data_IF_515416290945
#
_entry.id   IF_515416290945
#
_cell.length_a   1.000
_cell.length_b   1.000
_cell.length_c   1.000
_cell.angle_alpha   90.00
_cell.angle_beta   90.00
_cell.angle_gamma   90.00
#
_symmetry.space_group_name_H-M   'P 1'
#
loop_
_entity.id
_entity.type
_entity.pdbx_description
1 polymer ?
#
# COMPACT_ATOMS: atom_id res chain seq x y z
N UNK A 1 -1.30 17.89 8.04
CA UNK A 1 -1.46 18.02 6.48
C UNK A 1 -0.95 17.47 5.43
N UNK A 2 0.94 17.39 5.61
CA UNK A 2 1.47 17.12 4.57
C UNK A 2 1.41 15.22 4.45
N UNK A 3 1.40 14.73 5.68
CA UNK A 3 1.24 13.39 6.06
C UNK A 3 -0.22 12.89 5.83
N UNK A 4 -1.11 13.29 5.56
CA UNK A 4 -2.07 13.18 4.93
C UNK A 4 -2.64 13.09 3.49
N UNK A 5 -1.64 13.95 3.00
CA UNK A 5 -1.44 13.90 1.40
C UNK A 5 -1.36 13.10 0.61
N UNK A 6 0.03 13.29 0.88
CA UNK A 6 1.09 12.40 0.39
C UNK A 6 0.76 11.35 0.23
N UNK A 7 0.56 10.59 1.25
CA UNK A 7 0.41 9.03 1.76
C UNK A 7 -0.51 8.33 0.90
N UNK A 8 -1.67 9.41 0.71
CA UNK A 8 -2.85 8.86 0.23
C UNK A 8 -2.72 8.99 -1.54
N UNK A 9 -2.30 10.22 -1.84
CA UNK A 9 -1.98 10.76 -3.50
C UNK A 9 -1.11 8.95 -4.01
N UNK A 10 0.53 9.13 -3.48
CA UNK A 10 0.45 7.95 -4.00
C UNK A 10 0.11 6.35 -3.60
N UNK A 11 -1.12 6.09 -2.73
CA UNK A 11 -1.85 5.50 -2.44
C UNK A 11 -2.35 4.86 -3.63
N UNK A 12 -3.67 6.30 -4.49
CA UNK A 12 -4.13 6.71 -5.61
C UNK A 12 -3.68 5.99 -6.32
N UNK A 13 -2.32 6.71 -6.71
CA UNK A 13 -1.70 6.23 -8.40
C UNK A 13 -0.77 5.08 -8.27
N UNK A 14 -0.68 4.63 -7.08
CA UNK A 14 -0.09 2.97 -7.27
C UNK A 14 -1.06 1.65 -7.37
N UNK A 15 -2.37 2.54 -6.60
CA UNK A 15 -3.34 1.45 -6.49
C UNK A 15 -3.90 1.64 -7.95
N UNK A 16 -4.00 2.73 -9.07
CA UNK A 16 -4.41 2.93 -10.25
C UNK A 16 -3.59 2.23 -11.04
N UNK A 17 -2.13 2.28 -10.87
CA UNK A 17 -1.47 1.75 -12.19
C UNK A 17 -1.48 0.09 -11.64
N UNK A 18 -1.74 -0.29 -10.22
CA UNK A 18 -1.88 -1.78 -10.36
C UNK A 18 -3.13 -2.37 -10.55
N UNK A 19 -4.25 -1.95 -11.10
CA UNK A 19 -5.04 -2.37 -11.55
C UNK A 19 -5.72 -2.21 -13.24
N UNK A 20 -4.79 -1.60 -13.51
CA UNK A 20 -4.37 -0.79 -14.96
C UNK A 20 -3.64 -1.90 -15.80
N UNK A 21 -2.65 -2.67 -14.87
CA UNK A 21 -1.34 -3.25 -15.10
C UNK A 21 -2.27 -5.12 -14.91
N UNK A 22 -2.94 -5.42 -14.39
CA UNK A 22 -3.38 -6.80 -13.68
C UNK A 22 -4.50 -7.38 -15.33
N UNK A 23 -4.39 -8.10 -15.80
CA UNK A 23 -4.99 -9.16 -16.60
C UNK A 23 -6.37 -9.48 -16.00
N UNK A 24 -6.93 -8.23 -15.63
CA UNK A 24 -8.43 -8.06 -15.52
C UNK A 24 -9.49 -7.09 -15.98
N UNK A 25 -10.24 -7.05 -16.64
CA UNK A 25 -11.36 -5.76 -16.34
C UNK A 25 -11.70 -5.12 -15.16
N UNK A 26 -12.09 -4.03 -15.23
CA UNK A 26 -12.55 -3.28 -13.95
C UNK A 26 -14.05 -4.15 -13.85
N UNK A 27 -14.64 -4.74 -14.73
CA UNK A 27 -16.27 -5.72 -14.48
C UNK A 27 -15.90 -6.73 -14.13
N UNK A 28 -14.54 -7.37 -14.29
CA UNK A 28 -14.49 -8.70 -13.87
C UNK A 28 -14.07 -7.97 -11.89
N UNK A 29 -13.11 -7.22 -11.72
CA UNK A 29 -12.73 -6.84 -10.21
C UNK A 29 -13.80 -6.31 -9.46
N UNK A 30 -15.15 -6.10 -9.97
CA UNK A 30 -15.69 -5.47 -9.34
C UNK A 30 -16.93 -6.74 -8.74
N UNK A 31 -17.29 -7.69 -10.15
CA UNK A 31 -17.34 -9.34 -9.49
C UNK A 31 -16.57 -9.88 -8.29
N UNK A 32 -15.41 -9.33 -8.15
CA UNK A 32 -14.67 -10.44 -7.10
C UNK A 32 -14.89 -10.04 -5.82
N UNK A 33 -15.63 -8.71 -5.32
CA UNK A 33 -16.15 -8.32 -3.89
C UNK A 33 -16.85 -7.36 -4.25
N UNK A 34 -17.97 -7.15 -3.49
CA UNK A 34 -19.16 -6.20 -3.22
C UNK A 34 -18.54 -5.20 -2.44
N UNK A 35 -17.27 -5.46 -1.21
CA UNK A 35 -16.91 -4.13 -0.97
C UNK A 35 -15.67 -3.32 -1.18
N UNK A 36 -15.94 -2.11 -1.80
CA UNK A 36 -14.26 -1.68 -2.11
C UNK A 36 -13.62 -1.43 -0.62
N UNK A 37 -13.33 -1.49 0.31
CA UNK A 37 -12.84 -1.46 1.30
C UNK A 37 -11.73 -2.90 1.29
N UNK A 38 -11.91 -3.86 0.34
CA UNK A 38 -11.07 -5.44 0.28
C UNK A 38 -10.28 -4.88 -0.94
N UNK A 39 -10.50 -4.02 -1.86
CA UNK A 39 -9.37 -3.23 -3.00
C UNK A 39 -8.73 -2.92 -2.37
N UNK A 40 -9.01 -1.29 -1.35
CA UNK A 40 -8.62 -0.52 -1.18
C UNK A 40 -7.39 -1.18 0.35
N UNK A 41 -7.41 -1.82 0.86
CA UNK A 41 -6.73 -2.58 1.48
C UNK A 41 -6.02 -3.86 0.98
N UNK A 42 -5.96 -4.48 -0.29
CA UNK A 42 -5.22 -5.30 -1.16
C UNK A 42 -4.22 -4.43 -2.01
N UNK A 43 -4.66 -3.11 -2.34
CA UNK A 43 -3.84 -2.47 -2.99
C UNK A 43 -2.49 -1.51 -2.41
N UNK A 44 -3.54 -1.44 -1.79
CA UNK A 44 -2.21 -0.63 -0.34
C UNK A 44 -0.97 -1.52 0.16
N UNK A 45 -1.53 -2.70 0.39
CA UNK A 45 -0.41 -4.20 0.96
C UNK A 45 -0.34 -4.54 -0.47
N UNK A 46 -0.35 -4.20 -1.71
CA UNK A 46 0.54 -4.65 -3.19
C UNK A 46 1.43 -3.51 -3.31
N UNK A 47 0.93 -2.14 -3.28
CA UNK A 47 2.22 -1.34 -3.23
C UNK A 47 2.33 -0.46 -2.45
N UNK A 48 2.79 -0.89 -0.98
CA UNK A 48 2.51 0.17 0.01
C UNK A 48 3.55 1.89 -0.38
N UNK A 49 2.89 3.00 -0.20
CA UNK A 49 3.25 4.11 -0.55
C UNK A 49 4.90 4.41 0.43
N UNK A 50 4.28 3.84 1.75
CA UNK A 50 5.31 4.15 2.52
C UNK A 50 6.05 2.65 2.69
N UNK A 51 7.35 2.33 2.18
CA UNK A 51 8.45 1.79 2.20
C UNK A 51 8.90 1.27 3.66
N UNK A 52 9.36 2.32 4.02
CA UNK A 52 9.97 1.85 5.98
C UNK A 52 9.68 3.11 6.63
N UNK A 53 10.05 2.75 8.09
CA UNK A 53 10.09 3.84 9.22
C UNK A 53 11.28 3.36 9.79
N UNK A 54 12.18 4.17 10.45
CA UNK A 54 13.16 4.18 11.36
C UNK A 54 12.86 4.15 12.79
N UNK A 55 13.45 3.33 13.29
CA UNK A 55 13.06 3.56 14.97
C UNK A 55 14.67 3.31 15.78
N UNK A 56 14.71 4.16 16.88
CA UNK A 56 15.72 4.01 17.57
C UNK A 56 15.85 3.26 18.56
N UNK A 57 16.72 2.43 19.05
CA UNK A 57 16.96 1.01 20.23
C UNK A 57 16.62 2.25 21.71
N UNK A 58 15.90 2.32 22.41
CA UNK A 58 16.31 2.93 23.80
C UNK A 58 16.97 2.80 24.68
N UNK A 59 16.96 0.85 24.71
CA UNK A 59 18.05 0.13 25.83
C UNK A 59 18.53 -1.32 24.59
N UNK A 60 19.53 -1.82 25.13
CA UNK A 60 19.50 -3.12 24.70
C UNK A 60 18.46 -4.29 23.87
N UNK A 61 18.10 -4.38 23.03
CA UNK A 61 16.75 -5.36 22.88
C UNK A 61 16.84 -6.64 21.95
N UNK A 62 16.67 -7.65 22.00
CA UNK A 62 16.85 -8.80 21.39
C UNK A 62 15.46 -8.65 20.38
N UNK A 63 15.97 -9.03 18.86
CA UNK A 63 14.91 -9.08 17.82
C UNK A 63 15.16 -10.39 16.82
N UNK A 64 14.66 -11.21 16.51
CA UNK A 64 15.20 -12.19 15.84
C UNK A 64 15.94 -12.93 15.67
N UNK A 65 16.27 -12.85 17.16
CA UNK A 65 18.02 -14.14 17.69
C UNK A 65 19.02 -12.72 17.29
N UNK A 66 18.48 -11.65 17.01
CA UNK A 66 19.73 -10.51 16.77
C UNK A 66 19.96 -9.72 17.85
N UNK A 67 20.95 -9.25 18.79
CA UNK A 67 20.94 -8.23 19.78
C UNK A 67 21.38 -6.48 19.51
N UNK A 68 20.53 -5.68 19.13
CA UNK A 68 20.47 -4.25 18.82
C UNK A 68 20.43 -3.87 20.23
N UNK A 69 21.77 -2.51 20.09
CA UNK A 69 22.37 -2.02 21.17
C UNK A 69 21.56 -1.29 21.42
N UNK A 70 21.65 -0.51 22.35
CA UNK A 70 21.25 0.78 22.75
C UNK A 70 21.55 2.04 21.90
N UNK A 71 20.73 3.33 21.28
CA UNK A 71 20.75 4.31 20.29
C UNK A 71 21.42 3.71 18.53
N UNK A 72 21.19 2.01 18.62
CA UNK A 72 21.16 1.73 17.54
C UNK A 72 19.96 2.21 16.03
N UNK A 73 20.08 2.69 15.35
CA UNK A 73 19.06 2.70 14.05
C UNK A 73 18.41 1.79 13.25
N UNK A 74 17.11 1.50 13.84
CA UNK A 74 16.30 0.20 12.70
C UNK A 74 15.27 0.89 11.58
N UNK A 75 15.44 -0.13 11.11
CA UNK A 75 14.97 -0.27 9.97
C UNK A 75 13.29 -1.00 10.12
N UNK A 76 12.44 -0.30 10.02
CA UNK A 76 10.82 -1.08 9.97
C UNK A 76 10.72 -1.29 7.85
N UNK A 77 10.60 -2.37 7.71
CA UNK A 77 10.56 -2.37 6.12
C UNK A 77 8.89 -3.03 5.96
N UNK A 78 7.65 -2.03 5.99
CA UNK A 78 6.47 -2.08 5.55
C UNK A 78 6.14 -2.49 4.41
N UNK A 79 6.64 -2.25 3.23
CA UNK A 79 6.59 -2.67 1.77
C UNK A 79 6.96 -4.43 1.79
N UNK A 80 8.35 -4.44 2.26
CA UNK A 80 8.61 -6.24 2.26
C UNK A 80 8.09 -7.31 3.46
N UNK A 81 7.57 -6.50 4.46
CA UNK A 81 6.48 -7.15 5.62
C UNK A 81 5.18 -7.50 4.77
N UNK A 82 4.76 -6.43 3.88
CA UNK A 82 3.50 -6.91 3.16
C UNK A 82 3.46 -7.96 2.19
N UNK A 83 4.57 -8.29 1.77
CA UNK A 83 5.35 -9.38 0.97
C UNK A 83 5.84 -10.58 1.70
N UNK A 84 5.89 -10.88 2.57
CA UNK A 84 6.20 -12.00 3.36
C UNK A 84 5.55 -12.98 2.95
N UNK A 85 6.04 -13.82 2.44
CA UNK A 85 5.19 -15.62 1.70
C UNK A 85 4.84 -16.25 3.25
N UNK A 86 5.55 -15.92 4.64
CA UNK A 86 5.05 -16.41 5.95
C UNK A 86 3.64 -15.84 6.21
N UNK A 87 3.26 -14.97 5.71
CA UNK A 87 2.24 -13.91 6.37
C UNK A 87 1.49 -14.25 4.85
N UNK A 88 1.40 -13.41 4.17
CA UNK A 88 0.52 -13.62 2.68
C UNK A 88 0.57 -14.75 1.41
N UNK A 89 0.17 -15.50 1.72
CA UNK A 89 -0.21 -16.51 0.31
C UNK A 89 -0.20 -15.79 -0.98
N UNK A 90 0.68 -16.41 -1.90
CA UNK A 90 1.27 -15.87 -3.11
C UNK A 90 1.35 -14.16 -3.29
N UNK A 91 2.44 -13.33 -2.28
CA UNK A 91 2.01 -12.15 -1.74
C UNK A 91 2.43 -10.91 -3.16
N UNK A 92 2.93 -11.67 -4.13
CA UNK A 92 3.12 -10.73 -5.46
C UNK A 92 1.60 -11.04 -6.23
N UNK A 93 0.33 -11.54 -5.34
CA UNK A 93 -0.57 -11.31 -6.50
C UNK A 93 -1.46 -10.50 -5.66
N UNK A 94 -2.24 -9.55 -6.98
CA UNK A 94 -3.46 -8.94 -6.19
C UNK A 94 -4.40 -9.84 -6.20
N UNK A 95 -5.09 -10.29 -4.49
CA UNK A 95 -6.28 -10.75 -4.57
C UNK A 95 -7.38 -10.25 -3.64
N UNK A 96 -8.15 -9.58 -3.91
CA UNK A 96 -9.21 -8.59 -3.87
C UNK A 96 -10.26 -9.91 -1.89
N UNK A 97 -10.20 -11.18 -2.89
CA UNK A 97 -10.51 -11.80 -1.68
C UNK A 97 -9.36 -12.40 -0.57
N UNK A 98 -8.65 -11.82 -0.32
CA UNK A 98 -7.71 -12.10 0.58
C UNK A 98 -7.75 -11.96 2.03
N UNK A 99 -8.23 -13.09 2.70
CA UNK A 99 -8.43 -13.11 4.10
C UNK A 99 -7.82 -12.38 5.44
N UNK A 100 -6.43 -12.82 5.26
CA UNK A 100 -5.82 -11.98 6.00
C UNK A 100 -5.56 -10.33 5.49
N UNK A 101 -6.16 -9.84 6.53
CA UNK A 101 -5.60 -7.75 5.74
C UNK A 101 -5.03 -7.39 6.66
N UNK A 102 -3.93 -8.13 7.75
CA UNK A 102 -3.40 -7.17 8.56
C UNK A 102 -1.75 -6.91 8.11
N UNK A 103 -2.11 -6.03 6.97
CA UNK A 103 -0.87 -5.64 5.91
C UNK A 103 0.10 -4.65 7.40
N UNK A 104 1.06 -4.19 7.08
CA UNK A 104 1.90 -3.25 8.04
C UNK A 104 1.70 -1.69 7.43
N UNK A 105 0.76 -1.38 6.28
CA UNK A 105 1.12 -0.46 5.81
C UNK A 105 0.44 0.91 7.01
N UNK A 106 -0.25 0.59 7.25
CA UNK A 106 -1.03 1.50 8.75
C UNK A 106 -0.21 2.08 9.98
N UNK A 107 0.95 0.79 9.51
CA UNK A 107 1.71 1.05 10.85
C UNK A 107 0.97 0.13 11.85
N UNK A 108 1.41 0.22 13.89
CA UNK A 108 1.32 -0.66 14.60
C UNK A 108 1.07 0.54 15.73
N UNK A 109 0.88 -0.78 16.70
CA UNK A 109 0.56 0.23 18.27
C UNK A 109 0.03 1.39 18.47
N UNK A 110 1.33 2.33 19.38
CA UNK A 110 0.95 3.76 19.73
C UNK A 110 1.14 4.77 18.31
N UNK A 111 1.94 3.82 17.31
CA UNK A 111 2.21 3.88 15.93
C UNK A 111 1.03 3.84 14.78
N UNK A 112 -0.06 3.58 15.11
CA UNK A 112 -0.81 2.98 14.18
C UNK A 112 -1.72 4.74 13.48
N UNK A 113 -1.84 4.62 12.34
CA UNK A 113 -2.12 5.76 11.18
C UNK A 113 -3.61 6.27 12.55
N UNK A 114 -3.51 7.52 12.32
CA UNK A 114 -4.99 8.30 12.79
C UNK A 114 -5.45 8.92 12.01
N UNK A 115 -5.10 8.81 10.66
CA UNK A 115 -6.00 9.29 9.61
C UNK A 115 -6.37 7.57 8.44
N UNK A 116 -6.25 6.76 9.62
CA UNK A 116 -6.84 5.80 8.95
C UNK A 116 -8.45 5.46 8.58
N UNK A 117 -9.24 6.12 8.66
CA UNK A 117 -10.20 6.09 8.47
C UNK A 117 -10.61 7.07 7.34
N UNK A 118 -9.87 7.97 7.50
CA UNK A 118 -10.14 9.05 6.43
C UNK A 118 -9.84 8.27 5.48
N UNK A 119 -8.65 8.02 4.99
CA UNK A 119 -7.92 7.51 3.52
C UNK A 119 -8.60 6.28 3.55
N UNK A 120 -9.21 5.46 4.18
CA UNK A 120 -10.25 4.61 3.37
C UNK A 120 -11.15 5.00 3.06
N UNK A 121 -12.01 6.00 3.40
CA UNK A 121 -12.81 6.60 2.95
C UNK A 121 -12.57 7.42 1.63
N UNK A 122 -11.65 8.03 1.57
CA UNK A 122 -11.00 8.77 0.54
C UNK A 122 -10.55 7.84 -0.45
N UNK A 123 -9.76 6.99 -0.47
CA UNK A 123 -9.45 5.81 -1.42
C UNK A 123 -10.91 4.99 -2.08
N UNK A 124 -11.91 4.40 -0.75
CA UNK A 124 -13.09 3.98 -1.16
C UNK A 124 -14.32 4.73 -2.23
N UNK A 125 -13.87 6.02 -2.27
CA UNK A 125 -14.47 6.73 -2.77
C UNK A 125 -14.13 6.79 -4.42
N UNK A 126 -12.50 7.23 -4.05
CA UNK A 126 -12.16 7.21 -5.80
C UNK A 126 -12.21 6.04 -6.36
N UNK A 127 -11.58 4.77 -5.91
CA UNK A 127 -11.45 3.49 -6.52
C UNK A 127 -13.22 2.94 -6.86
N UNK A 128 -14.13 3.19 -6.36
CA UNK A 128 -15.43 3.19 -6.53
C UNK A 128 -15.57 3.72 -7.83
N UNK A 129 -15.33 5.28 -8.09
CA UNK A 129 -14.91 5.78 -9.28
C UNK A 129 -14.56 5.56 -10.24
N UNK A 130 -13.66 5.31 -9.97
CA UNK A 130 -12.43 4.44 -11.11
C UNK A 130 -13.08 3.31 -11.20
N UNK A 131 -13.34 2.27 -10.92
CA UNK A 131 -13.94 1.24 -11.33
C UNK A 131 -15.20 1.37 -12.53
N UNK A 132 -16.04 2.31 -11.91
CA UNK A 132 -17.17 2.51 -12.72
C UNK A 132 -17.03 3.14 -13.73
N UNK A 133 -15.68 3.51 -14.44
CA UNK A 133 -14.84 3.95 -15.80
C UNK A 133 -14.32 3.01 -16.29
N UNK A 134 -13.74 3.49 -17.65
CA UNK A 134 -13.26 2.70 -18.28
C UNK A 134 -11.40 3.83 -18.39
N UNK A 135 -10.42 2.81 -17.92
CA UNK A 135 -8.95 4.13 -18.36
C UNK A 135 -8.39 3.03 -18.84
N UNK A 136 -7.26 3.25 -19.45
CA UNK A 136 -6.09 2.59 -20.38
C UNK A 136 -4.84 3.06 -19.83
N UNK A 137 -3.91 2.40 -19.69
CA UNK A 137 -2.36 3.56 -19.19
C UNK A 137 -1.85 4.03 -20.47
N UNK A 138 -1.70 5.11 -20.99
CA UNK A 138 -1.04 5.69 -22.49
C UNK A 138 0.37 5.32 -22.58
N UNK A 139 0.95 5.32 -21.43
CA UNK A 139 2.23 4.94 -21.24
C UNK A 139 2.89 4.49 -20.19
N UNK A 140 3.96 3.49 -20.02
CA UNK A 140 4.40 2.87 -18.76
C UNK A 140 5.10 4.32 -18.12
N UNK A 141 4.56 4.61 -16.93
CA UNK A 141 5.21 5.57 -15.77
C UNK A 141 6.38 5.31 -15.08
N UNK A 142 7.14 6.34 -15.08
CA UNK A 142 8.39 6.40 -13.96
C UNK A 142 8.27 6.90 -12.89
N UNK A 143 8.57 5.73 -11.61
CA UNK A 143 9.02 6.12 -10.34
C UNK A 143 9.11 7.44 -9.89
N UNK A 144 9.25 7.89 -8.88
CA UNK A 144 9.63 9.37 -8.18
C UNK A 144 11.42 9.00 -7.92
N UNK A 145 11.70 7.71 -7.77
CA UNK A 145 12.92 6.68 -7.52
C UNK A 145 13.04 7.16 -5.72
N UNK A 146 12.09 7.81 -4.98
CA UNK A 146 12.26 8.18 -3.62
C UNK A 146 12.22 6.85 -2.64
N UNK A 147 13.27 6.53 -1.91
CA UNK A 147 12.95 5.15 -1.27
C UNK A 147 11.47 5.01 -0.33
N UNK A 148 12.18 6.21 0.57
CA UNK A 148 10.68 6.33 1.74
C UNK A 148 9.22 6.43 1.42
N UNK A 149 8.98 7.16 0.26
CA UNK A 149 7.52 7.20 -0.18
C UNK A 149 7.90 6.71 -1.99
N UNK A 150 7.06 5.93 -1.83
CA UNK A 150 6.82 4.96 -3.24
C UNK A 150 5.99 5.42 -4.03
N UNK A 151 6.09 5.97 -5.03
CA UNK A 151 4.67 6.50 -6.39
C UNK A 151 5.27 6.92 -7.57
N UNK A 152 4.80 7.38 -8.24
CA UNK A 152 5.18 7.71 -9.52
C UNK A 152 5.39 9.29 -9.73
N UNK A 153 6.00 9.88 -10.67
CA UNK A 153 5.99 11.10 -10.86
C UNK A 153 4.78 11.54 -11.71
N UNK A 154 4.02 11.00 -12.61
CA UNK A 154 2.77 11.57 -13.54
C UNK A 154 2.37 10.06 -13.79
N UNK A 155 0.68 10.05 -14.15
CA UNK A 155 0.14 8.61 -14.21
C UNK A 155 -0.75 8.96 -15.35
N UNK A 156 -0.29 8.88 -16.62
CA UNK A 156 -0.68 9.27 -17.91
C UNK A 156 -1.92 8.18 -18.37
N UNK A 157 -3.22 8.37 -17.99
CA UNK A 157 -4.46 7.47 -18.76
C UNK A 157 -5.25 8.68 -19.50
N UNK A 158 -5.81 7.34 -20.40
CA UNK A 158 -6.80 7.46 -21.23
C UNK A 158 -8.54 6.81 -20.75
N UNK A 159 -9.44 7.63 -20.81
CA UNK A 159 -10.87 7.46 -20.58
C UNK A 159 -11.80 7.01 -21.93
#
# INVERSE_FOLDING_TARGET
LNAGHEATVNTLGNGLHALLTLDKSFDEIKSETENINDVVEELIRFDSPLQFFQRYALEDVEIGGHNIKKGSKVAILLGSANRDPRVFKNPDQINFKREIKDHSSWGGGIHFCIGTHLARLELGVSFNHILAKQFSLIEEPSRTGAFGIRGFKELLVSS
#
